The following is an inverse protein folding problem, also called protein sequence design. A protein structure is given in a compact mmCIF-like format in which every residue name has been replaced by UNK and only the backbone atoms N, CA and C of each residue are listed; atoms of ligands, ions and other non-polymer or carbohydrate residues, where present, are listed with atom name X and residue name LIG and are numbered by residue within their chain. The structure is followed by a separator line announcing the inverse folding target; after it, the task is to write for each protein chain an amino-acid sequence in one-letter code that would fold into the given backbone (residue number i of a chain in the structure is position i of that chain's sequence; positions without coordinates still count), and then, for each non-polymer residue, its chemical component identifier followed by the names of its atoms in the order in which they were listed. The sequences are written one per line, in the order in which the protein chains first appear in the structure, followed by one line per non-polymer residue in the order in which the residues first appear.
data_IF_023694848403
#
_entry.id   IF_023694848403
#
_cell.length_a   1.000
_cell.length_b   1.000
_cell.length_c   1.000
_cell.angle_alpha   90.00
_cell.angle_beta   90.00
_cell.angle_gamma   90.00
#
_symmetry.space_group_name_H-M   'P 1'
#
loop_
_entity.id
_entity.type
_entity.pdbx_description
1 polymer ?
#
# COMPACT_ATOMS: atom_id res chain seq x y z
N UNK A 1 18.43 -21.68 12.95
CA UNK A 1 17.30 -21.46 12.01
C UNK A 1 16.94 -20.29 11.91
N UNK A 2 17.48 -19.21 10.57
CA UNK A 2 16.73 -18.00 10.56
C UNK A 2 15.49 -17.56 10.63
N UNK A 3 15.15 -16.64 11.81
CA UNK A 3 13.95 -16.45 12.06
C UNK A 3 14.05 -15.02 11.30
N UNK A 4 13.43 -15.51 10.07
CA UNK A 4 12.29 -14.59 9.14
C UNK A 4 11.49 -13.91 9.96
N UNK A 5 11.60 -13.16 10.64
CA UNK A 5 10.52 -12.29 11.87
C UNK A 5 9.56 -12.13 10.34
N UNK A 6 8.28 -12.19 10.61
CA UNK A 6 7.46 -12.62 9.51
C UNK A 6 6.87 -10.91 10.07
N UNK A 7 7.38 -9.82 8.93
CA UNK A 7 7.05 -8.30 8.56
C UNK A 7 5.62 -8.56 8.56
N UNK A 8 4.89 -8.30 10.27
CA UNK A 8 3.15 -8.06 9.92
C UNK A 8 3.03 -6.71 10.51
N UNK A 9 2.73 -5.39 9.39
CA UNK A 9 2.06 -4.57 9.83
C UNK A 9 1.04 -4.20 10.99
N UNK A 10 0.86 -3.60 12.02
CA UNK A 10 -0.56 -3.47 12.69
C UNK A 10 -1.35 -2.86 11.32
N UNK A 11 -2.84 -2.53 11.73
CA UNK A 11 -3.60 -1.97 10.57
C UNK A 11 -3.34 -0.38 10.72
N UNK A 12 -2.68 0.19 12.09
CA UNK A 12 -2.53 1.76 11.81
C UNK A 12 -1.67 1.76 10.82
N UNK A 13 -0.49 0.82 10.77
CA UNK A 13 0.61 1.58 10.10
C UNK A 13 0.82 0.63 8.12
N UNK A 14 -0.65 0.03 8.42
CA UNK A 14 -0.84 -0.52 7.15
C UNK A 14 -2.02 1.02 6.56
N UNK A 15 -2.83 1.34 7.63
CA UNK A 15 -3.17 2.70 6.41
C UNK A 15 -2.14 3.95 6.31
N UNK A 16 -1.30 3.97 7.38
CA UNK A 16 -0.11 4.91 6.86
C UNK A 16 0.67 4.71 5.81
N UNK A 17 0.30 3.46 5.19
CA UNK A 17 1.27 2.54 3.75
C UNK A 17 -0.02 2.90 3.05
N UNK A 18 -0.93 3.24 3.27
CA UNK A 18 -2.28 3.43 1.91
C UNK A 18 -2.45 4.68 1.83
N UNK A 19 -2.24 5.48 2.92
CA UNK A 19 -2.45 7.09 2.84
C UNK A 19 -1.37 7.69 2.54
N UNK A 20 0.15 7.33 2.10
CA UNK A 20 0.96 7.94 1.31
C UNK A 20 0.91 7.29 -0.13
N UNK A 21 0.66 5.86 -0.19
CA UNK A 21 0.52 5.47 -1.61
C UNK A 21 -0.73 6.40 -2.50
N UNK A 22 -2.15 6.56 -1.73
CA UNK A 22 -2.57 7.16 -2.24
C UNK A 22 -2.13 8.75 -2.36
N UNK A 23 -1.77 8.84 -2.04
CA UNK A 23 -1.11 10.89 -1.53
C UNK A 23 -0.13 11.17 -3.30
N UNK A 24 0.94 9.48 -3.19
CA UNK A 24 1.69 9.83 -4.38
C UNK A 24 0.65 9.69 -5.67
N UNK A 25 -0.36 8.84 -6.01
CA UNK A 25 -1.21 8.52 -6.72
C UNK A 25 -1.82 9.48 -7.45
N UNK A 26 -2.36 10.44 -6.65
CA UNK A 26 -3.13 11.40 -7.13
C UNK A 26 -2.08 12.97 -7.09
N UNK A 27 -1.32 13.21 -6.25
CA UNK A 27 -0.68 14.48 -6.58
C UNK A 27 0.84 14.46 -6.59
N UNK A 28 1.36 13.55 -7.30
CA UNK A 28 2.61 13.49 -8.46
C UNK A 28 2.32 13.47 -9.07
N UNK A 29 3.61 14.08 -10.27
CA UNK A 29 3.52 13.67 -11.86
C UNK A 29 4.63 12.40 -11.77
N UNK A 30 3.12 11.58 -12.09
CA UNK A 30 4.02 9.83 -12.68
C UNK A 30 3.32 9.76 -13.70
N UNK A 31 3.97 8.93 -14.42
CA UNK A 31 3.97 7.91 -15.76
C UNK A 31 2.56 7.51 -15.80
N UNK A 32 1.99 7.25 -16.88
CA UNK A 32 0.55 6.82 -16.45
C UNK A 32 0.77 4.97 -16.36
N UNK A 33 1.70 4.51 -16.87
CA UNK A 33 2.11 3.04 -16.50
C UNK A 33 2.27 3.05 -14.90
N UNK A 34 3.37 3.91 -14.25
CA UNK A 34 3.37 3.72 -12.78
C UNK A 34 1.92 4.29 -12.15
N UNK A 35 1.23 5.24 -12.58
CA UNK A 35 0.06 5.38 -11.89
C UNK A 35 -0.61 4.47 -11.98
N UNK A 36 -1.20 4.01 -12.91
CA UNK A 36 -1.73 2.51 -13.41
C UNK A 36 -1.47 1.12 -12.24
N UNK A 37 0.17 0.99 -12.08
CA UNK A 37 0.20 -0.14 -11.23
C UNK A 37 0.35 0.71 -9.90
N UNK A 38 0.58 1.51 -9.43
CA UNK A 38 0.64 2.05 -8.05
C UNK A 38 -1.46 2.12 -7.70
N UNK A 39 -2.12 2.53 -8.30
CA UNK A 39 -3.64 2.24 -8.24
C UNK A 39 -4.00 0.43 -8.24
N UNK A 40 -3.36 -0.18 -9.22
CA UNK A 40 -3.53 -1.80 -9.18
C UNK A 40 -3.37 -2.38 -7.69
N UNK A 41 -2.15 -1.74 -7.08
CA UNK A 41 -1.53 -1.99 -5.94
C UNK A 41 -2.22 -1.48 -5.01
N UNK A 42 -2.58 -0.23 -4.79
CA UNK A 42 -3.32 0.41 -3.90
C UNK A 42 -4.60 -0.65 -3.48
N UNK A 43 -5.46 -0.85 -4.83
CA UNK A 43 -6.57 -1.77 -4.38
C UNK A 43 -6.68 -3.25 -4.23
N UNK A 44 -5.18 -3.80 -4.43
CA UNK A 44 -4.61 -5.01 -3.78
C UNK A 44 -4.73 -4.74 -2.33
N UNK A 45 -3.80 -3.78 -1.74
CA UNK A 45 -3.61 -3.58 0.08
C UNK A 45 -4.94 -3.27 0.53
N UNK A 46 -5.87 -2.69 0.15
CA UNK A 46 -7.27 -2.20 0.58
C UNK A 46 -8.36 -3.46 0.87
N UNK A 47 -7.80 -4.32 0.32
CA UNK A 47 -9.07 -5.87 0.10
C UNK A 47 -7.74 -6.78 1.28
N UNK A 48 -6.60 -6.66 1.50
CA UNK A 48 -5.83 -7.53 2.83
C UNK A 48 -5.83 -7.01 3.88
N UNK A 49 -6.06 -5.34 3.96
CA UNK A 49 -6.50 -5.05 5.15
C UNK A 49 -7.90 -5.02 6.34
N UNK A 50 -8.04 -5.93 7.07
CA UNK A 50 -9.45 -6.49 7.54
C UNK A 50 -10.12 -5.30 8.03
N UNK A 51 -11.18 -5.17 7.25
CA UNK A 51 -12.29 -3.90 7.52
C UNK A 51 -12.75 -4.93 8.87
N UNK A 52 -12.48 -3.47 10.04
CA UNK A 52 -13.37 -3.50 10.99
C UNK A 52 -14.80 -4.29 11.08
#
# INVERSE_FOLDING_TARGET
MSDKQAFALSADEWQVVLDALSNTIFNEELTEDARKKAKDLFVKLQKELPRK
#
